data_IF_338245837441
#
_entry.id   IF_338245837441
#
_cell.length_a   1.000
_cell.length_b   1.000
_cell.length_c   1.000
_cell.angle_alpha   90.00
_cell.angle_beta   90.00
_cell.angle_gamma   90.00
#
_symmetry.space_group_name_H-M   'P 1'
#
loop_
_entity.id
_entity.type
_entity.pdbx_description
1 polymer ?
#
# COMPACT_ATOMS: atom_id res chain seq x y z
N UNK A 1 -4.37 7.19 15.40
CA UNK A 1 -4.60 6.97 13.93
C UNK A 1 -5.73 6.69 12.90
N UNK A 2 -6.90 7.45 12.51
CA UNK A 2 -7.92 6.84 11.78
C UNK A 2 -7.33 5.15 11.41
N UNK A 3 -8.47 4.18 11.21
CA UNK A 3 -8.30 2.88 11.12
C UNK A 3 -8.02 2.89 9.28
N UNK A 4 -6.62 3.21 8.53
CA UNK A 4 -6.85 2.77 7.43
C UNK A 4 -7.48 1.35 6.68
N UNK A 5 -7.69 0.49 7.50
CA UNK A 5 -8.68 -0.38 7.64
C UNK A 5 -9.94 -0.52 7.26
N UNK A 6 -10.34 0.59 8.40
CA UNK A 6 -11.71 0.53 7.36
C UNK A 6 -12.45 1.71 6.34
N UNK A 7 -11.10 2.65 6.12
CA UNK A 7 -11.17 3.21 4.68
C UNK A 7 -10.87 2.23 3.37
N UNK A 8 -10.46 1.31 3.56
CA UNK A 8 -9.86 0.51 2.50
C UNK A 8 -11.59 -0.17 2.08
N UNK A 9 -11.70 -0.98 3.35
CA UNK A 9 -12.86 -1.75 3.53
C UNK A 9 -14.15 -1.29 2.70
N UNK A 10 -14.19 0.48 3.45
CA UNK A 10 -15.09 1.14 2.48
C UNK A 10 -15.17 1.26 1.08
N UNK A 11 -13.76 1.25 0.64
CA UNK A 11 -13.29 2.21 -0.86
C UNK A 11 -13.86 0.29 -1.72
N UNK A 12 -12.82 -0.81 -1.35
CA UNK A 12 -12.67 -1.82 -2.18
C UNK A 12 -13.88 -2.51 -1.61
N UNK A 13 -14.80 -2.73 -0.59
CA UNK A 13 -15.42 -3.78 -0.28
C UNK A 13 -14.94 -4.63 0.28
N UNK A 14 -16.01 -5.51 0.93
CA UNK A 14 -15.12 -7.04 2.15
C UNK A 14 -14.17 -7.69 1.20
N UNK A 15 -14.68 -8.53 0.17
CA UNK A 15 -14.49 -9.43 -0.66
C UNK A 15 -12.90 -8.82 -1.18
N UNK A 16 -13.02 -7.70 -2.08
CA UNK A 16 -11.27 -7.62 -2.58
C UNK A 16 -10.60 -6.84 -1.48
N UNK A 17 -10.82 -6.08 -0.04
CA UNK A 17 -10.29 -5.88 0.60
C UNK A 17 -9.60 -7.45 1.64
N UNK A 18 -10.14 -8.30 1.53
CA UNK A 18 -9.77 -9.56 2.09
C UNK A 18 -8.64 -10.28 0.56
N UNK A 19 -8.88 -10.21 -0.06
CA UNK A 19 -7.49 -10.37 -1.76
C UNK A 19 -6.61 -9.83 -1.59
N UNK A 20 -6.99 -8.09 -1.20
CA UNK A 20 -5.63 -7.53 -0.95
C UNK A 20 -5.04 -7.92 0.21
N UNK A 21 -5.12 -8.38 1.48
CA UNK A 21 -4.77 -9.21 2.82
C UNK A 21 -3.86 -10.34 2.25
N UNK A 22 -4.66 -11.32 1.78
CA UNK A 22 -4.27 -12.23 1.46
C UNK A 22 -3.14 -12.18 0.40
N UNK A 23 -3.19 -11.16 -0.87
CA UNK A 23 -2.27 -10.87 -2.08
C UNK A 23 -0.90 -10.16 -0.89
N UNK A 24 -1.26 -9.41 -0.11
CA UNK A 24 0.10 -8.62 0.88
C UNK A 24 0.98 -9.70 1.44
N UNK A 25 -0.03 -10.85 2.07
CA UNK A 25 0.78 -11.52 3.01
C UNK A 25 1.31 -12.76 2.19
N UNK A 26 0.94 -12.94 0.86
CA UNK A 26 1.88 -13.91 -0.19
C UNK A 26 2.91 -13.28 -0.47
N UNK A 27 2.91 -11.57 -0.60
CA UNK A 27 4.36 -10.66 -1.49
C UNK A 27 5.62 -11.11 -0.03
N UNK A 28 4.75 -10.57 1.71
CA UNK A 28 5.77 -10.60 2.76
C UNK A 28 6.24 -11.83 2.68
N UNK A 29 5.29 -13.03 2.72
CA UNK A 29 5.89 -14.74 2.30
C UNK A 29 7.42 -15.03 1.28
N UNK A 30 6.94 -13.67 0.41
CA UNK A 30 8.26 -13.77 -1.29
C UNK A 30 9.15 -13.91 -0.53
N UNK A 31 9.05 -11.94 -0.36
CA UNK A 31 10.34 -11.25 0.28
C UNK A 31 11.08 -11.46 1.35
N UNK A 32 10.45 -12.15 2.29
CA UNK A 32 11.02 -12.24 4.25
C UNK A 32 10.66 -13.72 4.26
N UNK A 33 9.75 -14.35 3.59
CA UNK A 33 10.43 -15.76 4.16
C UNK A 33 9.45 -16.44 5.51
N UNK A 34 9.94 -17.01 6.05
CA UNK A 34 8.99 -17.79 7.54
C UNK A 34 9.39 -16.46 8.37
N UNK A 35 8.67 -15.42 8.65
CA UNK A 35 8.93 -14.67 9.96
C UNK A 35 7.39 -15.07 10.66
N UNK A 36 7.68 -14.09 12.27
CA UNK A 36 6.81 -14.16 13.24
C UNK A 36 5.42 -13.16 12.35
N UNK A 37 4.52 -14.25 13.20
CA UNK A 37 3.17 -13.53 12.89
C UNK A 37 3.06 -11.43 13.33
N UNK A 38 3.38 -11.70 14.04
CA UNK A 38 3.43 -10.45 14.88
C UNK A 38 4.14 -9.34 13.71
N UNK A 39 5.28 -9.66 12.88
CA UNK A 39 6.01 -9.28 11.95
C UNK A 39 5.68 -8.57 10.65
N UNK A 40 4.95 -10.16 10.51
CA UNK A 40 4.39 -10.11 9.54
C UNK A 40 2.58 -9.37 9.16
N UNK A 41 1.94 -9.27 10.23
CA UNK A 41 1.00 -8.22 10.57
C UNK A 41 1.55 -6.65 10.27
N UNK A 42 2.40 -6.53 11.03
CA UNK A 42 3.25 -5.07 10.90
C UNK A 42 3.55 -4.55 9.66
N UNK A 43 4.30 -5.83 9.04
CA UNK A 43 4.75 -5.14 7.50
C UNK A 43 3.09 -4.95 6.76
N UNK A 44 2.15 -5.99 6.63
CA UNK A 44 0.68 -5.71 5.76
C UNK A 44 0.64 -3.95 6.45
N UNK A 45 0.42 -3.89 7.65
CA UNK A 45 -0.55 -2.56 8.24
C UNK A 45 0.64 -1.32 7.50
N UNK A 46 1.80 -1.24 6.82
CA UNK A 46 2.78 -0.58 6.41
C UNK A 46 2.70 -0.70 5.39
N UNK A 47 2.47 -1.53 4.74
CA UNK A 47 2.29 -1.78 2.94
C UNK A 47 0.61 -1.15 2.78
N UNK A 48 -0.17 -1.79 3.45
CA UNK A 48 -1.95 -0.67 3.02
C UNK A 48 -1.88 0.55 4.29
N UNK A 49 -1.03 1.14 4.25
CA UNK A 49 -0.93 2.83 4.76
C UNK A 49 -0.22 3.36 3.61
N UNK A 50 0.93 2.59 3.11
CA UNK A 50 1.71 3.33 1.87
C UNK A 50 0.64 3.65 0.88
N UNK A 51 -0.35 2.36 0.59
CA UNK A 51 -1.40 2.12 -0.70
C UNK A 51 -2.42 3.41 -0.31
N UNK A 52 -3.08 3.75 0.62
CA UNK A 52 -3.67 4.91 0.84
C UNK A 52 -3.17 6.11 0.79
N UNK A 53 -1.87 6.10 1.51
CA UNK A 53 -1.23 7.76 1.16
C UNK A 53 -0.77 8.53 -0.38
N UNK A 54 -0.17 6.59 -0.79
CA UNK A 54 0.04 7.01 -2.32
C UNK A 54 -1.30 7.41 -3.15
N UNK A 55 -2.26 6.59 -3.20
CA UNK A 55 -3.48 6.52 -3.49
C UNK A 55 -4.22 8.19 -3.73
N UNK A 56 -4.13 8.32 -2.54
CA UNK A 56 -4.69 9.96 -2.07
C UNK A 56 -3.89 10.99 -2.81
N UNK A 57 -2.37 10.99 -3.03
CA UNK A 57 -1.50 12.03 -3.60
C UNK A 57 -1.59 11.72 -5.07
N UNK A 58 -1.70 10.88 -6.08
CA UNK A 58 -2.12 10.61 -6.99
C UNK A 58 -3.28 10.80 -7.43
N UNK A 59 -4.32 10.56 -6.68
CA UNK A 59 -5.74 11.27 -6.87
C UNK A 59 -5.84 12.92 -6.93
N UNK A 60 -4.83 13.55 -6.14
CA UNK A 60 -4.75 15.03 -5.99
C UNK A 60 -3.86 15.45 -6.79
N UNK A 61 -3.36 14.64 -8.23
CA UNK A 61 -2.36 14.88 -9.42
C UNK A 61 -0.96 15.10 -8.77
N UNK A 62 -0.09 14.17 -7.70
CA UNK A 62 1.11 14.39 -7.29
C UNK A 62 1.76 14.01 -8.32
N UNK A 63 3.10 13.91 -8.91
CA UNK A 63 4.08 13.34 -9.64
C UNK A 63 4.39 12.61 -8.87
N UNK A 64 5.40 11.04 -9.66
CA UNK A 64 6.03 10.15 -8.31
C UNK A 64 7.29 10.49 -7.97
N UNK A 65 7.86 11.30 -8.58
CA UNK A 65 9.14 11.78 -7.85
C UNK A 65 8.82 12.61 -6.67
N UNK A 66 7.56 13.24 -6.29
CA UNK A 66 7.11 13.92 -5.37
C UNK A 66 6.52 13.43 -4.44
N UNK A 67 5.56 12.37 -4.65
CA UNK A 67 5.40 11.31 -3.80
C UNK A 67 6.66 10.41 -2.98
N UNK A 68 7.92 9.93 -4.01
CA UNK A 68 9.41 9.56 -3.20
C UNK A 68 9.55 10.26 -2.80
N UNK A 69 9.64 11.65 -2.58
CA UNK A 69 10.19 12.94 -1.60
C UNK A 69 9.68 12.34 -0.13
N UNK A 70 8.64 12.69 -0.53
CA UNK A 70 7.23 12.88 0.72
C UNK A 70 7.50 11.84 1.77
N UNK A 71 7.61 10.67 0.62
CA UNK A 71 7.55 8.95 1.48
C UNK A 71 9.32 9.22 2.35
N UNK A 72 10.04 9.65 1.80
CA UNK A 72 11.71 9.34 1.96
C UNK A 72 11.72 8.01 1.08
N UNK A 73 11.30 7.64 -0.19
CA UNK A 73 11.38 6.10 -0.17
C UNK A 73 12.33 5.73 -0.85
N UNK A 74 13.58 6.56 -1.49
CA UNK A 74 14.87 6.59 -1.56
C UNK A 74 15.58 6.66 -0.86
N UNK A 75 15.46 6.58 0.54
CA UNK A 75 16.04 6.26 1.84
C UNK A 75 16.37 4.47 2.20
N UNK A 76 16.75 3.91 2.23
CA UNK A 76 17.14 2.84 2.55
C UNK A 76 16.79 1.80 3.35
N UNK A 77 16.38 3.24 4.74
CA UNK A 77 15.71 2.57 5.99
C UNK A 77 14.20 2.18 5.87
N UNK A 78 13.86 2.63 4.58
CA UNK A 78 12.56 2.60 4.36
C UNK A 78 11.91 1.23 4.05
N UNK A 79 12.57 0.50 3.26
CA UNK A 79 12.68 -0.70 2.49
C UNK A 79 12.04 -2.17 4.18
N UNK A 80 12.46 -1.46 5.34
CA UNK A 80 12.88 -2.12 6.30
C UNK A 80 11.03 -3.19 6.75
N UNK A 81 10.06 -2.05 6.33
CA UNK A 81 8.51 -2.90 6.09
C UNK A 81 8.17 -2.51 5.35
N UNK A 82 8.39 -3.00 3.51
CA UNK A 82 8.00 -2.91 2.54
C UNK A 82 8.19 -3.99 1.78
N UNK A 83 6.73 -4.63 0.75
CA UNK A 83 6.98 -6.13 0.02
C UNK A 83 8.27 -5.53 -0.87
N UNK A 84 8.26 -4.48 -1.54
CA UNK A 84 9.48 -4.07 -2.36
C UNK A 84 10.60 -3.17 -1.86
N UNK A 85 11.61 -3.32 -2.90
CA UNK A 85 13.06 -2.49 -2.12
C UNK A 85 12.99 -0.92 -3.57
N UNK A 86 11.63 -1.07 -4.57
CA UNK A 86 11.97 -0.07 -5.32
C UNK A 86 10.37 0.44 -5.50
N UNK A 87 10.05 1.64 -5.72
CA UNK A 87 8.46 2.39 -5.95
C UNK A 87 7.94 2.13 -6.85
N UNK A 88 8.60 1.79 -8.37
CA UNK A 88 8.41 1.25 -8.71
C UNK A 88 7.48 -0.28 -9.57
N UNK A 89 8.20 -1.04 -8.53
CA UNK A 89 7.77 -1.89 -7.88
C UNK A 89 6.72 -2.25 -7.56
N UNK A 90 6.26 -1.55 -6.13
CA UNK A 90 5.15 -0.95 -5.58
C UNK A 90 4.22 -0.81 -6.31
N UNK A 91 4.11 0.15 -6.74
CA UNK A 91 2.77 1.01 -7.37
C UNK A 91 2.66 -0.46 -8.75
N UNK A 92 3.55 -1.54 -9.15
CA UNK A 92 2.95 -2.39 -10.10
C UNK A 92 2.58 -3.44 -9.37
N UNK A 93 2.57 -3.96 -7.87
CA UNK A 93 2.59 -4.79 -7.45
C UNK A 93 1.27 -4.28 -6.92
N UNK A 94 0.61 -3.46 -6.20
CA UNK A 94 -0.51 -3.14 -6.11
C UNK A 94 -1.63 -2.29 -7.18
N UNK A 95 -1.21 -2.28 -8.26
CA UNK A 95 -1.67 -1.46 -9.35
C UNK A 95 -3.52 -1.31 -9.23
N UNK A 96 -3.74 -2.68 -9.49
CA UNK A 96 -5.16 -2.80 -9.46
C UNK A 96 -5.94 -2.04 -8.33
N UNK A 97 -5.24 -2.03 -6.86
CA UNK A 97 -5.76 -1.97 -5.43
C UNK A 97 -5.57 0.21 -6.06
N UNK A 98 -4.51 0.11 -6.40
CA UNK A 98 -4.21 1.51 -6.45
C UNK A 98 -5.12 2.10 -7.49
N UNK A 99 -5.25 2.28 -8.46
CA UNK A 99 -6.47 2.27 -9.59
C UNK A 99 -7.52 2.44 -8.79
N UNK A 100 -8.13 1.66 -8.38
CA UNK A 100 -9.25 1.23 -7.69
C UNK A 100 -9.34 2.58 -6.35
N UNK A 101 -8.89 2.33 -5.41
CA UNK A 101 -8.77 3.44 -4.59
C UNK A 101 -8.91 4.60 -5.28
N UNK A 102 -8.02 5.15 -6.62
CA UNK A 102 -7.78 6.16 -7.12
C UNK A 102 -9.22 6.49 -7.85
N UNK A 103 -9.92 6.36 -8.62
CA UNK A 103 -11.04 6.14 -8.76
C UNK A 103 -12.06 6.69 -8.00
N UNK A 104 -12.26 5.84 -6.82
CA UNK A 104 -13.34 6.32 -5.96
C UNK A 104 -12.55 7.81 -5.09
N UNK A 105 -11.63 8.34 -4.92
CA UNK A 105 -11.55 9.10 -4.73
C UNK A 105 -11.82 10.51 -5.31
N UNK A 106 -11.57 10.62 -6.68
CA UNK A 106 -11.93 11.12 -7.41
C UNK A 106 -13.14 11.50 -8.01
N UNK A 107 -14.20 10.47 -7.91
CA UNK A 107 -15.34 10.32 -7.75
C UNK A 107 -16.38 10.73 -6.82
N UNK A 108 -15.21 10.77 -5.44
CA UNK A 108 -16.08 11.66 -4.08
C UNK A 108 -15.67 13.09 -4.55
N UNK A 109 -15.36 13.44 -4.90
CA UNK A 109 -15.24 14.99 -4.91
C UNK A 109 -16.18 15.68 -5.87
#
# INVERSE_FOLDING_TARGET
MKDYTITLKKILGKEKYEELVDYTFKNIRNKFGNIKINKAVKIAKVNHQFLVIISLLKAKGFEDNVIIEVLRWNKKKSFKYVVTNNFDDYIKIYKDYLDLIICFLKESK
#
